data_IF_136544857230
#
_entry.id   IF_136544857230
#
_cell.length_a   1.000
_cell.length_b   1.000
_cell.length_c   1.000
_cell.angle_alpha   90.00
_cell.angle_beta   90.00
_cell.angle_gamma   90.00
#
_symmetry.space_group_name_H-M   'P 1'
#
loop_
_entity.id
_entity.type
_entity.pdbx_description
1 polymer ?
#
# COMPACT_ATOMS: atom_id res chain seq x y z
N UNK A 1 8.69 -28.40 0.66
CA UNK A 1 7.91 -27.70 -0.45
C UNK A 1 8.66 -26.55 -0.30
N UNK A 2 9.32 -25.96 -1.74
CA UNK A 2 9.70 -24.91 -2.62
C UNK A 2 8.35 -23.62 -2.56
N UNK A 3 8.42 -22.67 -1.80
CA UNK A 3 7.53 -22.07 -2.30
C UNK A 3 6.64 -21.32 -3.64
N UNK A 4 5.70 -21.90 -4.25
CA UNK A 4 5.10 -22.22 -5.38
C UNK A 4 4.63 -20.35 -5.49
N UNK A 5 5.76 -19.86 -6.64
CA UNK A 5 5.43 -18.43 -7.13
C UNK A 5 3.84 -18.56 -7.97
N UNK A 6 2.98 -17.91 -7.19
CA UNK A 6 1.84 -17.23 -8.24
C UNK A 6 2.03 -16.83 -9.31
N UNK A 7 2.71 -16.93 -10.69
CA UNK A 7 2.28 -15.93 -11.64
C UNK A 7 1.96 -16.86 -12.94
N UNK A 8 0.27 -16.84 -13.03
CA UNK A 8 -0.40 -17.55 -13.95
C UNK A 8 0.15 -16.90 -15.52
N UNK A 9 0.15 -15.42 -15.68
CA UNK A 9 0.44 -14.76 -16.79
C UNK A 9 1.97 -14.78 -17.23
N UNK A 10 3.05 -14.90 -16.48
CA UNK A 10 4.25 -15.34 -16.71
C UNK A 10 4.40 -13.48 -15.99
N UNK A 11 3.82 -12.61 -15.62
CA UNK A 11 4.65 -11.28 -15.63
C UNK A 11 5.95 -11.20 -15.09
N UNK A 12 6.38 -11.65 -13.87
CA UNK A 12 7.89 -11.62 -13.53
C UNK A 12 8.80 -12.20 -14.62
N UNK A 13 8.53 -12.70 -16.06
CA UNK A 13 9.63 -13.02 -16.77
C UNK A 13 9.81 -11.66 -18.42
N UNK A 14 8.85 -10.88 -17.65
CA UNK A 14 8.49 -9.93 -18.63
C UNK A 14 9.91 -8.82 -18.98
N UNK A 15 10.36 -8.82 -17.67
CA UNK A 15 12.24 -8.61 -18.35
C UNK A 15 13.16 -8.71 -19.11
N UNK A 16 12.71 -10.57 -19.34
CA UNK A 16 13.61 -11.27 -20.46
C UNK A 16 12.85 -10.91 -21.73
N UNK A 17 11.96 -10.32 -21.74
CA UNK A 17 11.25 -9.96 -23.32
C UNK A 17 11.66 -8.90 -24.28
N UNK A 18 11.81 -8.00 -23.09
CA UNK A 18 12.21 -6.37 -23.30
C UNK A 18 12.84 -5.92 -22.19
N UNK A 19 14.19 -5.20 -22.57
CA UNK A 19 15.11 -4.26 -22.01
C UNK A 19 13.71 -3.06 -21.00
N UNK A 20 12.54 -2.84 -21.70
CA UNK A 20 11.69 -1.44 -20.95
C UNK A 20 11.22 -2.09 -19.91
N UNK A 21 10.62 -3.41 -19.48
CA UNK A 21 10.17 -4.06 -18.82
C UNK A 21 10.66 -3.77 -17.58
N UNK A 22 9.49 -3.72 -16.27
CA UNK A 22 10.14 -3.57 -14.93
C UNK A 22 11.03 -5.05 -14.79
N UNK A 23 11.69 -5.03 -13.84
CA UNK A 23 12.27 -6.39 -13.04
C UNK A 23 11.64 -6.86 -11.78
N UNK A 24 11.51 -8.05 -11.40
CA UNK A 24 10.66 -8.38 -9.92
C UNK A 24 11.46 -7.85 -8.77
N UNK A 25 12.44 -7.36 -8.78
CA UNK A 25 12.49 -6.25 -7.90
C UNK A 25 12.03 -5.17 -7.56
N UNK A 26 11.52 -4.61 -8.53
CA UNK A 26 10.64 -3.61 -8.58
C UNK A 26 9.05 -3.81 -8.52
N UNK A 27 8.62 -5.06 -9.10
CA UNK A 27 7.42 -5.17 -9.20
C UNK A 27 7.07 -6.06 -7.91
N UNK A 28 8.00 -6.59 -6.67
CA UNK A 28 7.69 -6.74 -5.13
C UNK A 28 7.78 -5.70 -4.63
N UNK A 29 8.71 -4.52 -4.71
CA UNK A 29 8.29 -3.18 -4.34
C UNK A 29 6.63 -2.29 -4.37
N UNK A 30 6.31 -2.15 -5.91
CA UNK A 30 5.06 -2.02 -6.22
C UNK A 30 4.47 -2.86 -5.56
N UNK A 31 3.78 -3.95 -5.06
CA UNK A 31 3.54 -5.06 -4.15
C UNK A 31 3.42 -4.43 -2.94
N UNK A 32 4.51 -3.77 -2.18
CA UNK A 32 4.47 -3.68 -1.04
C UNK A 32 3.83 -2.19 -0.50
N UNK A 33 4.37 -1.01 -1.55
CA UNK A 33 3.72 -0.07 -1.62
C UNK A 33 1.76 0.13 -1.45
N UNK A 34 1.51 -0.84 -2.64
CA UNK A 34 -0.10 -0.51 -2.90
C UNK A 34 -0.27 -1.33 -1.55
N UNK A 35 0.60 -2.36 -0.89
CA UNK A 35 -0.25 -3.64 0.02
C UNK A 35 -0.17 -2.69 1.54
N UNK A 36 1.16 -1.71 1.92
CA UNK A 36 0.96 -0.48 2.99
C UNK A 36 0.18 0.46 3.05
N UNK A 37 -0.41 1.04 1.67
CA UNK A 37 -0.92 1.99 1.45
C UNK A 37 -2.63 1.52 1.66
N UNK A 38 -3.16 0.22 1.18
CA UNK A 38 -4.58 0.23 1.31
C UNK A 38 -4.78 -0.78 2.45
N UNK A 39 -3.58 -0.83 3.67
CA UNK A 39 -3.84 -1.47 4.90
C UNK A 39 -3.91 -0.24 5.80
N UNK A 40 -3.70 1.05 5.50
CA UNK A 40 -4.05 2.34 5.99
C UNK A 40 -5.36 2.83 5.60
N UNK A 41 -5.67 2.65 4.45
CA UNK A 41 -6.67 2.95 3.46
C UNK A 41 -7.83 2.11 4.10
N UNK A 42 -7.63 0.96 4.56
CA UNK A 42 -9.02 0.08 5.05
C UNK A 42 -9.15 0.91 6.66
N UNK A 43 -7.43 0.89 6.98
CA UNK A 43 -8.00 1.25 9.11
C UNK A 43 -8.71 2.39 9.10
N UNK A 44 -8.16 3.56 7.95
CA UNK A 44 -9.21 5.44 7.89
C UNK A 44 -10.66 5.51 7.45
N UNK A 45 -11.04 4.10 6.75
CA UNK A 45 -12.49 3.71 6.81
C UNK A 45 -13.37 3.39 7.37
N UNK A 46 -12.57 2.26 8.23
CA UNK A 46 -13.23 2.06 9.83
C UNK A 46 -13.58 3.08 10.40
N UNK A 47 -12.12 3.52 10.96
CA UNK A 47 -12.19 5.01 11.54
C UNK A 47 -13.44 5.43 11.76
N UNK A 48 -13.11 6.37 10.54
CA UNK A 48 -14.36 7.18 10.45
C UNK A 48 -15.50 6.84 10.15
N UNK A 49 -15.98 5.64 9.80
CA UNK A 49 -17.31 5.00 10.02
C UNK A 49 -17.65 4.24 11.60
N UNK A 50 -16.37 4.56 12.45
CA UNK A 50 -16.43 4.12 13.66
C UNK A 50 -16.88 5.35 14.21
N UNK A 51 -17.20 6.55 13.83
CA UNK A 51 -17.50 8.27 14.61
C UNK A 51 -16.43 8.21 15.43
N UNK A 52 -15.33 8.08 14.87
CA UNK A 52 -13.73 8.46 15.73
C UNK A 52 -13.74 9.82 14.55
N UNK A 53 -13.50 10.79 15.62
CA UNK A 53 -13.68 12.58 14.39
C UNK A 53 -12.36 13.50 15.31
N UNK A 54 -11.54 13.57 14.23
CA UNK A 54 -11.23 14.99 15.10
C UNK A 54 -12.17 16.61 15.49
N UNK A 55 -12.44 16.83 16.94
CA UNK A 55 -13.17 17.80 17.27
C UNK A 55 -12.85 19.48 16.33
N UNK A 56 -11.81 19.24 15.84
CA UNK A 56 -11.48 20.69 15.48
C UNK A 56 -11.98 20.25 13.79
N UNK A 57 -12.18 19.43 13.21
CA UNK A 57 -12.75 19.26 11.59
C UNK A 57 -13.83 18.40 11.66
N UNK A 58 -15.02 19.54 12.38
CA UNK A 58 -16.19 18.70 12.70
C UNK A 58 -17.27 18.59 11.79
N UNK A 59 -16.85 20.00 10.61
CA UNK A 59 -18.11 20.54 9.30
C UNK A 59 -17.86 19.21 8.22
N UNK A 60 -16.70 18.30 8.16
CA UNK A 60 -16.58 17.56 7.17
C UNK A 60 -17.39 15.95 7.41
N UNK A 61 -18.19 15.80 6.42
CA UNK A 61 -19.19 14.42 6.62
C UNK A 61 -18.35 13.45 7.00
N UNK A 62 -19.65 11.96 7.56
CA UNK A 62 -19.04 11.48 8.29
C UNK A 62 -18.50 10.21 6.95
N UNK A 63 -19.12 10.26 5.48
CA UNK A 63 -18.90 9.32 4.67
C UNK A 63 -17.38 9.63 4.15
N UNK A 64 -17.13 8.56 4.25
CA UNK A 64 -15.32 8.21 3.87
C UNK A 64 -15.34 8.52 2.30
N UNK A 65 -16.28 8.80 1.05
CA UNK A 65 -16.56 9.34 0.19
C UNK A 65 -16.34 10.44 -0.09
N UNK A 66 -17.17 11.12 0.68
CA UNK A 66 -17.36 13.07 0.12
C UNK A 66 -16.29 13.39 1.26
N UNK A 67 -16.25 12.96 2.84
CA UNK A 67 -15.22 13.52 3.64
C UNK A 67 -13.93 14.14 2.68
N UNK A 68 -13.36 13.35 1.51
CA UNK A 68 -12.17 14.04 0.83
C UNK A 68 -12.14 15.26 -0.26
N UNK A 69 -13.85 15.29 -0.72
CA UNK A 69 -13.63 16.59 -1.49
C UNK A 69 -14.36 17.86 -0.71
N UNK A 70 -14.64 17.53 0.84
CA UNK A 70 -14.86 18.79 1.53
C UNK A 70 -13.96 19.17 2.80
N UNK A 71 -12.13 18.34 2.35
CA UNK A 71 -10.90 18.83 3.07
C UNK A 71 -10.72 20.17 2.23
N UNK A 72 -10.05 21.08 3.31
CA UNK A 72 -9.68 22.42 2.31
C UNK A 72 -8.53 22.20 2.26
N UNK A 73 -8.13 22.97 0.33
CA UNK A 73 -6.98 22.91 -0.07
C UNK A 73 -5.23 22.95 0.35
N UNK A 74 -5.53 23.29 1.71
CA UNK A 74 -4.05 23.73 2.61
C UNK A 74 -4.26 22.36 3.16
N UNK A 75 -5.27 21.28 3.51
CA UNK A 75 -5.03 20.06 4.60
C UNK A 75 -4.49 18.77 3.51
N UNK A 76 -5.33 19.71 1.73
CA UNK A 76 -4.45 18.44 0.98
C UNK A 76 -3.45 18.89 0.27
N UNK A 77 -2.63 20.26 0.55
CA UNK A 77 -1.19 20.47 -0.05
C UNK A 77 -0.53 20.28 0.97
N UNK A 78 -0.98 19.96 2.56
CA UNK A 78 -0.17 19.50 3.49
C UNK A 78 0.13 18.03 3.13
N UNK A 79 -0.92 17.59 2.95
CA UNK A 79 -0.58 15.56 3.22
C UNK A 79 0.29 15.42 1.49
N UNK A 80 -0.01 16.28 0.59
CA UNK A 80 0.96 15.64 -0.53
C UNK A 80 1.97 16.18 -0.78
N UNK A 81 2.51 17.65 -0.03
CA UNK A 81 3.49 17.66 0.68
C UNK A 81 4.53 17.08 1.19
N UNK A 82 3.64 16.73 2.21
CA UNK A 82 4.57 15.09 3.34
C UNK A 82 5.05 13.76 2.39
N UNK A 83 4.08 13.50 1.79
CA UNK A 83 4.11 12.55 0.63
C UNK A 83 5.16 12.68 -0.01
N UNK A 84 4.91 14.06 -0.77
CA UNK A 84 6.39 14.10 -1.94
C UNK A 84 7.83 13.86 -1.24
N UNK A 85 7.62 14.78 0.23
CA UNK A 85 9.17 14.78 0.97
C UNK A 85 9.61 13.64 1.44
N UNK A 86 8.49 12.43 1.35
CA UNK A 86 8.59 11.05 2.44
C UNK A 86 9.42 10.50 0.84
N UNK A 87 8.36 10.19 -0.04
CA UNK A 87 9.15 9.70 -1.49
C UNK A 87 10.21 10.28 -2.16
N UNK A 88 9.97 11.85 -1.76
CA UNK A 88 11.43 12.11 -2.82
C UNK A 88 12.74 11.92 -1.82
N UNK A 89 12.90 11.11 -0.62
CA UNK A 89 13.93 11.15 -0.05
C UNK A 89 14.28 9.94 0.19
N UNK A 90 13.12 8.95 -0.68
CA UNK A 90 13.35 7.73 -1.00
C UNK A 90 13.04 7.19 -2.36
N UNK A 91 13.19 8.31 -3.02
CA UNK A 91 13.23 8.37 -4.30
C UNK A 91 14.78 7.29 -5.28
N UNK A 92 15.83 7.91 -4.39
CA UNK A 92 17.15 7.35 -4.55
C UNK A 92 17.37 5.76 -4.92
N UNK A 93 17.58 5.03 -6.03
CA UNK A 93 18.00 3.99 -6.08
C UNK A 93 16.42 3.66 -6.77
N UNK A 94 15.17 3.91 -7.17
CA UNK A 94 13.99 3.28 -7.77
C UNK A 94 14.67 3.36 -9.33
N UNK A 95 15.17 3.82 -10.04
CA UNK A 95 15.93 3.35 -10.93
C UNK A 95 16.51 2.07 -11.37
N UNK A 96 17.49 1.97 -10.57
CA UNK A 96 18.53 0.99 -9.82
C UNK A 96 17.38 -0.20 -10.04
N UNK A 97 16.51 -0.33 -9.46
CA UNK A 97 15.18 -1.37 -8.91
C UNK A 97 14.69 -1.68 -10.50
N UNK A 98 14.17 -0.73 -11.34
CA UNK A 98 13.84 -0.99 -12.49
C UNK A 98 14.71 -1.82 -13.23
N UNK A 99 15.99 -1.53 -12.92
CA UNK A 99 16.98 -2.53 -13.87
C UNK A 99 17.57 -3.62 -13.39
N UNK A 100 17.00 -4.20 -11.80
CA UNK A 100 17.03 -5.43 -11.10
C UNK A 100 17.98 -5.42 -10.31
N UNK A 101 19.32 -3.97 -10.16
CA UNK A 101 20.51 -3.58 -9.30
C UNK A 101 19.89 -3.60 -7.41
N UNK A 102 19.70 -4.72 -7.28
CA UNK A 102 19.34 -4.63 -5.93
C UNK A 102 20.27 -4.37 -4.84
N UNK A 103 21.60 -3.56 -5.34
CA UNK A 103 23.16 -3.83 -4.51
C UNK A 103 22.65 -2.12 -3.78
N UNK A 104 22.02 -1.20 -4.00
CA UNK A 104 22.11 0.08 -3.18
C UNK A 104 20.34 -0.04 -2.37
N UNK A 105 19.40 -0.91 -2.56
CA UNK A 105 18.35 -1.08 -1.96
C UNK A 105 17.31 -2.22 -2.12
N UNK A 106 17.03 -3.13 -1.41
CA UNK A 106 16.01 -3.85 -0.81
C UNK A 106 14.78 -3.34 -1.14
N UNK A 107 14.52 -4.35 -2.11
CA UNK A 107 12.96 -3.64 -1.90
C UNK A 107 12.00 -3.60 -0.70
N UNK A 108 11.11 -2.53 -0.30
CA UNK A 108 10.66 -2.16 1.17
C UNK A 108 11.33 -1.69 2.01
N UNK A 109 13.11 -2.25 2.19
CA UNK A 109 13.45 -1.43 3.62
C UNK A 109 13.39 -0.07 2.69
N UNK A 110 13.22 1.18 4.13
CA UNK A 110 13.03 2.80 3.91
C UNK A 110 14.05 2.67 5.22
N UNK A 111 14.77 2.07 5.53
CA UNK A 111 15.58 2.26 6.82
C UNK A 111 14.63 2.91 8.14
N UNK A 112 13.35 2.63 7.94
CA UNK A 112 12.44 3.33 9.14
C UNK A 112 11.56 2.37 9.97
N UNK A 113 12.01 1.84 11.45
CA UNK A 113 11.64 1.37 12.30
C UNK A 113 12.72 0.01 11.86
N UNK A 114 13.72 -0.01 11.77
CA UNK A 114 14.65 -1.20 11.97
C UNK A 114 15.07 -1.95 13.40
N UNK A 115 14.28 -1.67 14.29
CA UNK A 115 14.76 -1.16 15.93
C UNK A 115 13.37 -1.85 16.01
N UNK A 116 12.07 -2.47 15.21
CA UNK A 116 11.19 -3.23 15.46
C UNK A 116 11.21 -4.59 14.36
N UNK A 117 12.05 -4.49 13.85
CA UNK A 117 12.04 -6.12 13.18
C UNK A 117 13.21 -6.87 14.57
N UNK A 118 12.78 -8.55 14.47
CA UNK A 118 13.69 -8.84 15.53
C UNK A 118 15.05 -9.09 14.44
N UNK A 119 16.64 -9.20 15.54
CA UNK A 119 17.60 -9.23 15.15
C UNK A 119 17.64 -11.18 14.29
N UNK A 120 16.67 -11.88 14.15
CA UNK A 120 16.85 -12.83 13.57
C UNK A 120 16.12 -13.29 12.28
N UNK A 121 16.79 -13.59 11.36
CA UNK A 121 16.46 -13.42 9.88
C UNK A 121 15.59 -14.40 9.77
N UNK A 122 15.11 -15.61 10.32
CA UNK A 122 13.70 -16.51 9.81
C UNK A 122 12.65 -15.15 10.44
N UNK A 123 12.88 -15.23 11.99
CA UNK A 123 11.78 -14.17 12.39
C UNK A 123 11.56 -12.93 11.47
N UNK A 124 12.44 -12.02 10.96
CA UNK A 124 12.31 -10.95 9.99
C UNK A 124 11.52 -11.70 8.57
N UNK A 125 11.51 -13.14 8.32
CA UNK A 125 11.04 -13.03 6.96
C UNK A 125 9.91 -13.63 7.68
N UNK A 126 9.55 -13.79 8.29
CA UNK A 126 7.68 -14.76 9.04
C UNK A 126 6.91 -12.95 9.31
N UNK A 127 8.15 -11.77 9.70
CA UNK A 127 7.42 -10.41 9.64
C UNK A 127 6.49 -10.13 8.11
N UNK A 128 7.90 -10.57 7.55
CA UNK A 128 7.59 -9.83 5.67
C UNK A 128 6.66 -10.38 5.56
N UNK A 129 6.59 -12.22 5.49
CA UNK A 129 5.60 -12.58 4.88
C UNK A 129 4.10 -12.54 5.29
N UNK A 130 3.93 -12.22 6.54
CA UNK A 130 2.37 -11.24 7.33
C UNK A 130 2.43 -10.08 6.86
N UNK A 131 3.19 -9.01 6.90
CA UNK A 131 2.90 -7.71 6.17
C UNK A 131 2.86 -7.97 4.76
N UNK A 132 3.00 -8.83 4.10
CA UNK A 132 2.60 -8.93 2.63
C UNK A 132 1.46 -10.02 2.56
N UNK A 133 1.04 -10.70 3.24
CA UNK A 133 -0.31 -11.35 3.71
C UNK A 133 -1.75 -10.55 3.92
N UNK A 134 -1.28 -9.45 4.94
CA UNK A 134 -1.94 -8.65 5.07
C UNK A 134 -2.14 -7.59 4.07
N UNK A 135 -1.11 -7.42 3.48
CA UNK A 135 -1.20 -6.09 2.39
C UNK A 135 -2.45 -7.40 1.30
N UNK A 136 -2.09 -8.04 0.65
CA UNK A 136 -3.03 -8.71 -0.38
C UNK A 136 -3.93 -8.64 0.01
N UNK A 137 -4.21 -8.96 1.06
CA UNK A 137 -5.83 -9.04 1.54
C UNK A 137 -6.50 -7.44 1.76
N UNK A 138 -5.70 -6.77 2.43
CA UNK A 138 -6.07 -5.43 2.23
C UNK A 138 -6.36 -4.38 0.83
N UNK A 139 -5.88 -5.14 0.23
CA UNK A 139 -6.07 -4.39 -1.41
C UNK A 139 -7.31 -4.82 -2.01
N UNK A 140 -7.89 -6.34 -1.98
CA UNK A 140 -9.31 -6.82 -2.13
C UNK A 140 -10.03 -5.97 -1.16
N UNK A 141 -9.88 -5.92 0.40
CA UNK A 141 -10.86 -5.22 0.92
C UNK A 141 -11.28 -3.84 0.62
N UNK A 142 -10.34 -3.31 0.30
CA UNK A 142 -10.48 -2.27 -0.26
C UNK A 142 -11.02 -2.05 -1.11
N UNK A 143 -10.70 -2.67 -2.54
CA UNK A 143 -11.43 -2.75 -3.39
C UNK A 143 -13.08 -3.66 -3.74
N UNK A 144 -13.21 -4.13 -3.08
CA UNK A 144 -14.53 -4.74 -2.17
C UNK A 144 -15.13 -3.44 -1.66
N UNK A 145 -15.02 -2.76 -0.72
CA UNK A 145 -15.33 -1.56 -0.42
C UNK A 145 -16.02 -0.79 -1.30
N UNK A 146 -14.67 -0.21 -2.21
CA UNK A 146 -14.91 0.79 -3.31
C UNK A 146 -16.42 0.03 -4.17
N UNK A 147 -16.12 -1.31 -4.76
CA UNK A 147 -17.26 -1.58 -5.52
C UNK A 147 -18.55 -1.18 -4.90
N UNK A 148 -18.76 -2.05 -3.48
CA UNK A 148 -20.13 -1.27 -2.59
C UNK A 148 -20.52 -0.09 -2.60
N UNK A 149 -19.59 1.33 -2.42
CA UNK A 149 -20.03 2.43 -2.24
C UNK A 149 -20.85 2.56 -4.27
N UNK A 150 -19.76 2.04 -5.11
CA UNK A 150 -20.58 2.47 -6.05
C UNK A 150 -22.04 1.87 -6.67
N UNK A 151 -21.95 0.64 -6.14
CA UNK A 151 -22.88 -0.49 -6.49
C UNK A 151 -23.33 -0.76 -5.32
N UNK A 152 -24.55 -0.40 -4.61
CA UNK A 152 -24.78 -0.70 -3.19
C UNK A 152 -25.28 -2.62 -3.44
N UNK A 153 -24.98 -3.35 -2.88
CA UNK A 153 -25.04 -4.63 -2.45
C UNK A 153 -24.46 -5.37 -3.31
N UNK A 154 -22.85 -4.60 -3.95
CA UNK A 154 -21.89 -5.73 -4.33
C UNK A 154 -21.16 -6.49 -3.80
N UNK A 155 -20.86 -6.83 -2.64
CA UNK A 155 -20.56 -6.81 -1.48
C UNK A 155 -21.20 -7.27 -0.55
N UNK A 156 -22.04 -8.29 -0.49
CA UNK A 156 -22.99 -8.96 0.58
C UNK A 156 -22.27 -9.01 1.69
N UNK A 157 -22.18 -8.89 2.66
CA UNK A 157 -22.05 -8.48 4.38
C UNK A 157 -21.07 -7.22 4.40
N UNK A 158 -21.04 -6.54 3.39
CA UNK A 158 -20.58 -4.83 3.65
C UNK A 158 -21.14 -4.00 3.94
N UNK A 159 -21.11 -3.22 5.51
CA UNK A 159 -21.90 -2.85 5.99
C UNK A 159 -21.32 -1.20 5.41
N UNK A 160 -20.97 -0.84 4.99
CA UNK A 160 -20.04 0.50 4.30
C UNK A 160 -20.79 0.90 3.02
N UNK A 161 -21.62 1.66 3.15
CA UNK A 161 -22.18 2.54 1.62
C UNK A 161 -21.79 3.33 1.39
#
# INVERSE_FOLDING_TARGET
DEPVVWDPFNFCELYKISGNNPDVAWLREAELKHGRMSMMAVFGIIVQEGGVRDPYWAPVDANWATAPSQCPALAWGSLIAFIGLVEGKYAEGLYDLWNGQTDKRTPGDYGWGKSFLSDDPVAADKMRLKELKNGRLAMIAFAGIAANHFIPGALPGCMYS
#
